data_IF_966137804086
#
_entry.id   IF_966137804086
#
_cell.length_a   1.000
_cell.length_b   1.000
_cell.length_c   1.000
_cell.angle_alpha   90.00
_cell.angle_beta   90.00
_cell.angle_gamma   90.00
#
_symmetry.space_group_name_H-M   'P 1'
#
loop_
_entity.id
_entity.type
_entity.pdbx_description
1 polymer ?
#
# COMPACT_ATOMS: atom_id res chain seq x y z
N UNK A 1 17.03 7.65 2.06
CA UNK A 1 15.58 6.84 1.66
C UNK A 1 15.00 6.81 2.98
N UNK A 2 13.20 6.59 2.69
CA UNK A 2 12.66 6.45 3.81
C UNK A 2 12.55 4.81 4.29
N UNK A 3 12.33 4.68 5.47
CA UNK A 3 12.23 3.09 6.04
C UNK A 3 11.56 2.56 5.32
N UNK A 4 11.35 1.17 5.08
CA UNK A 4 10.51 0.68 4.53
C UNK A 4 9.91 -0.72 5.32
N UNK A 5 8.90 -0.98 6.02
CA UNK A 5 8.83 -2.16 6.45
C UNK A 5 7.44 -3.03 5.93
N UNK A 6 7.26 -4.13 6.31
CA UNK A 6 6.25 -4.90 6.13
C UNK A 6 6.32 -5.80 7.22
N UNK A 7 5.26 -6.41 7.53
CA UNK A 7 5.03 -7.12 9.35
C UNK A 7 5.63 -7.15 10.33
N UNK A 8 6.34 -5.58 10.85
CA UNK A 8 7.56 -4.91 11.59
C UNK A 8 8.98 -4.96 11.37
N UNK A 9 8.91 -6.00 9.86
CA UNK A 9 10.15 -5.65 9.22
C UNK A 9 10.51 -4.73 8.71
N UNK A 10 12.10 -4.22 8.50
CA UNK A 10 12.27 -3.28 7.66
C UNK A 10 13.19 -4.02 6.37
N UNK A 11 12.59 -3.84 5.19
CA UNK A 11 12.65 -4.16 3.94
C UNK A 11 13.97 -3.31 3.37
N UNK A 12 15.09 -4.52 2.90
CA UNK A 12 16.02 -3.53 1.44
C UNK A 12 15.30 -3.28 0.54
N UNK A 13 15.96 -2.10 -0.34
CA UNK A 13 15.40 -1.66 -1.62
C UNK A 13 14.97 -3.53 -2.85
N UNK A 14 15.80 -3.97 -2.39
CA UNK A 14 15.44 -4.96 -4.05
C UNK A 14 14.14 -6.14 -3.17
N UNK A 15 14.31 -6.40 -1.79
CA UNK A 15 12.74 -6.85 -1.20
C UNK A 15 11.47 -6.59 -1.55
N UNK A 16 11.81 -4.57 -1.39
CA UNK A 16 10.79 -4.27 -1.60
C UNK A 16 9.96 -4.03 -2.54
N UNK A 17 10.85 -3.98 -3.92
CA UNK A 17 10.57 -3.99 -5.30
C UNK A 17 10.02 -5.35 -6.16
N UNK A 18 10.52 -6.66 -5.42
CA UNK A 18 10.19 -7.50 -5.84
C UNK A 18 8.68 -8.36 -5.45
N UNK A 19 8.57 -7.51 -4.38
CA UNK A 19 6.44 -7.57 -4.04
C UNK A 19 5.48 -7.87 -4.93
N UNK A 20 4.98 -8.59 -4.91
CA UNK A 20 3.67 -8.25 -6.06
C UNK A 20 2.92 -6.78 -5.20
N UNK A 21 2.79 -6.41 -4.27
CA UNK A 21 1.94 -5.15 -4.46
C UNK A 21 2.89 -4.03 -5.24
N UNK A 22 4.18 -4.19 -5.51
CA UNK A 22 4.96 -2.71 -5.72
C UNK A 22 4.09 -2.30 -7.16
N UNK A 23 3.80 -3.30 -7.95
CA UNK A 23 2.90 -2.66 -9.01
C UNK A 23 1.18 -2.56 -8.88
N UNK A 24 0.82 -2.91 -7.53
CA UNK A 24 -0.87 -3.09 -7.26
C UNK A 24 -1.39 -1.71 -7.46
N UNK A 25 -2.91 -1.73 -7.90
CA UNK A 25 -3.91 -1.21 -7.30
C UNK A 25 -3.94 -0.71 -6.08
N UNK A 26 -4.53 0.56 -6.24
CA UNK A 26 -4.99 0.78 -4.67
C UNK A 26 -6.54 1.33 -5.24
N UNK A 27 -7.70 1.25 -4.05
CA UNK A 27 -8.85 1.39 -4.04
C UNK A 27 -9.29 1.32 -2.83
N UNK A 28 -9.86 2.84 -2.63
CA UNK A 28 -10.63 3.36 -1.31
C UNK A 28 -12.03 2.85 -1.11
N UNK A 29 -12.51 2.47 -0.16
CA UNK A 29 -13.83 1.74 0.35
C UNK A 29 -14.10 2.13 1.34
N UNK A 30 -15.21 2.05 1.68
CA UNK A 30 -16.04 2.42 3.13
C UNK A 30 -16.45 0.86 3.79
N UNK A 31 -16.11 0.62 4.64
CA UNK A 31 -16.92 -1.16 5.75
C UNK A 31 -16.91 -0.45 6.62
N UNK A 32 -18.20 -1.00 7.51
CA UNK A 32 -18.97 0.04 8.76
C UNK A 32 -18.74 0.99 8.79
N UNK A 33 -18.60 2.08 8.31
CA UNK A 33 -18.75 3.36 8.33
C UNK A 33 -17.67 3.64 8.47
N UNK A 34 -16.50 3.16 8.17
CA UNK A 34 -14.74 3.66 8.09
C UNK A 34 -14.39 3.56 6.96
N UNK A 35 -13.49 4.58 6.37
CA UNK A 35 -12.81 4.19 5.33
C UNK A 35 -11.71 3.36 5.48
N UNK A 36 -10.80 2.58 3.99
CA UNK A 36 -10.40 1.61 4.12
C UNK A 36 -9.56 1.81 2.84
N UNK A 37 -8.03 1.60 3.05
CA UNK A 37 -7.71 1.86 1.47
C UNK A 37 -6.58 0.28 1.42
N UNK A 38 -7.42 -0.08 0.08
CA UNK A 38 -6.96 -1.92 0.23
C UNK A 38 -5.77 -1.88 -1.07
N UNK A 39 -4.99 -2.28 -1.40
CA UNK A 39 -3.97 -2.67 -2.02
C UNK A 39 -4.68 -4.28 -3.01
N UNK A 40 -4.32 -4.68 -4.33
CA UNK A 40 -5.06 -4.91 -5.11
C UNK A 40 -4.00 -5.36 -6.14
N UNK A 41 -3.74 -6.79 -6.77
CA UNK A 41 -2.38 -6.78 -8.25
C UNK A 41 -3.31 -6.18 -8.81
N UNK A 42 -2.74 -5.60 -9.81
CA UNK A 42 -3.19 -5.00 -10.87
C UNK A 42 -3.67 -5.78 -12.05
N UNK A 43 -4.74 -5.97 -12.53
CA UNK A 43 -5.23 -6.63 -13.68
C UNK A 43 -6.88 -6.50 -13.83
N UNK A 44 -7.23 -6.89 -14.82
CA UNK A 44 -8.49 -7.33 -14.97
C UNK A 44 -9.32 -7.88 -14.57
N UNK A 45 -9.39 -8.89 -13.20
CA UNK A 45 -9.78 -9.88 -11.91
C UNK A 45 -10.35 -8.85 -10.88
N UNK A 46 -11.68 -8.61 -11.19
CA UNK A 46 -12.32 -8.03 -10.04
C UNK A 46 -12.58 -8.69 -8.99
N UNK A 47 -12.15 -10.10 -8.25
CA UNK A 47 -12.47 -11.40 -7.72
C UNK A 47 -11.17 -11.37 -7.11
N UNK A 48 -10.26 -10.57 -6.84
CA UNK A 48 -9.00 -11.29 -6.11
C UNK A 48 -8.86 -10.65 -4.21
N UNK A 49 -8.65 -11.43 -4.15
CA UNK A 49 -8.31 -10.95 -2.30
C UNK A 49 -7.32 -9.77 -2.75
N UNK A 50 -7.56 -8.80 -1.55
CA UNK A 50 -6.67 -7.51 -1.16
C UNK A 50 -5.19 -8.11 -0.93
N UNK A 51 -3.80 -7.89 -1.23
CA UNK A 51 -2.72 -8.29 -0.60
C UNK A 51 -2.76 -7.26 0.56
N UNK A 52 -3.25 -6.40 1.02
CA UNK A 52 -3.32 -5.67 2.11
C UNK A 52 -4.48 -4.87 2.45
N UNK A 53 -4.82 -4.33 3.61
CA UNK A 53 -5.69 -3.13 4.01
C UNK A 53 -5.52 -2.24 5.05
N UNK A 54 -5.34 -0.81 4.39
CA UNK A 54 -5.19 0.03 5.43
C UNK A 54 -6.00 0.71 6.06
N UNK A 55 -6.40 0.51 7.09
CA UNK A 55 -7.35 1.22 7.94
C UNK A 55 -7.57 2.66 8.44
N UNK A 56 -8.58 3.47 8.11
CA UNK A 56 -8.10 4.76 8.95
C UNK A 56 -7.42 5.52 8.16
N UNK A 57 -7.11 5.60 6.50
CA UNK A 57 -6.26 6.02 5.90
C UNK A 57 -6.13 7.44 6.13
N UNK A 58 -4.58 8.00 5.88
CA UNK A 58 -4.58 9.10 5.93
C UNK A 58 -3.32 9.84 4.89
N UNK A 59 -3.26 10.78 4.46
CA UNK A 59 -2.28 11.18 3.38
C UNK A 59 -1.24 12.05 4.34
N UNK A 60 -0.19 11.08 4.20
CA UNK A 60 1.01 11.18 5.33
C UNK A 60 1.95 12.26 4.49
N UNK A 61 2.26 12.32 3.09
CA UNK A 61 2.82 12.81 2.49
C UNK A 61 2.34 13.05 0.84
N UNK A 62 2.30 13.90 -0.08
CA UNK A 62 2.49 14.19 -1.27
C UNK A 62 3.60 15.24 -1.62
N UNK A 63 4.40 14.98 -3.06
CA UNK A 63 5.25 15.13 -3.70
C UNK A 63 5.36 14.78 -4.89
N UNK A 64 5.70 15.68 -5.79
CA UNK A 64 5.72 15.38 -7.12
C UNK A 64 4.23 14.67 -7.81
N UNK A 65 4.74 13.45 -8.38
CA UNK A 65 4.24 12.01 -8.78
C UNK A 65 4.22 11.39 -7.91
N UNK A 66 4.44 11.75 -6.46
CA UNK A 66 3.99 10.42 -5.31
C UNK A 66 3.21 10.85 -4.68
N UNK A 67 2.63 9.76 -3.72
CA UNK A 67 1.65 9.83 -2.35
C UNK A 67 2.33 9.06 -2.04
N UNK A 68 1.95 9.17 -0.33
CA UNK A 68 2.22 8.38 0.69
C UNK A 68 0.71 8.52 1.72
N UNK A 69 0.26 7.09 2.41
CA UNK A 69 -0.86 6.83 2.81
C UNK A 69 -0.41 6.24 4.19
N UNK A 70 -0.51 6.80 5.29
CA UNK A 70 -0.35 6.09 6.97
C UNK A 70 -1.42 5.37 6.90
N UNK A 71 -1.48 4.45 8.11
CA UNK A 71 -2.81 3.88 8.35
C UNK A 71 -2.46 2.59 9.22
N UNK A 72 -3.52 2.22 9.77
CA UNK A 72 -3.68 0.42 10.88
C UNK A 72 -3.63 -0.56 9.68
N UNK A 73 -2.79 -1.46 9.62
CA UNK A 73 -2.66 -2.68 8.93
C UNK A 73 -2.66 -3.49 9.64
N UNK A 74 -3.38 -4.96 9.32
CA UNK A 74 -3.57 -6.31 10.70
C UNK A 74 -3.08 -7.09 9.79
N UNK A 75 -2.25 -7.59 10.40
CA UNK A 75 -1.37 -8.54 9.89
C UNK A 75 -1.17 -9.70 10.66
N UNK A 76 -1.84 -11.05 10.38
CA UNK A 76 -2.04 -12.12 11.11
C UNK A 76 -3.15 -11.86 12.12
N UNK A 77 -2.76 -11.37 13.29
CA UNK A 77 -3.45 -11.09 14.79
C UNK A 77 -2.83 -9.91 15.55
N UNK A 78 -2.00 -9.13 14.83
CA UNK A 78 -1.30 -8.00 15.12
C UNK A 78 -1.37 -6.99 14.17
N UNK A 79 -2.29 -5.77 15.14
CA UNK A 79 -2.11 -4.43 14.19
C UNK A 79 -0.29 -3.54 14.47
N UNK A 80 -0.25 -3.02 13.02
CA UNK A 80 0.95 -2.28 12.66
C UNK A 80 0.48 -1.28 12.35
N UNK A 81 0.97 -0.08 12.60
CA UNK A 81 1.28 1.36 12.16
C UNK A 81 2.16 1.32 10.78
N UNK A 82 1.20 1.53 9.34
CA UNK A 82 1.79 1.60 8.03
C UNK A 82 1.96 2.53 7.09
N UNK A 83 3.03 2.59 6.65
CA UNK A 83 2.96 3.74 5.75
C UNK A 83 3.41 3.25 3.85
N UNK A 84 2.29 3.41 3.29
CA UNK A 84 2.22 2.82 1.99
C UNK A 84 2.64 3.71 1.13
N UNK A 85 3.26 3.74 -0.28
CA UNK A 85 3.58 4.74 -0.78
C UNK A 85 2.89 4.52 -2.50
N UNK A 86 3.09 4.88 -3.23
CA UNK A 86 2.24 4.80 -4.70
C UNK A 86 3.05 6.16 -5.47
N UNK A 87 3.61 6.03 -7.02
CA UNK A 87 3.69 6.64 -7.91
C UNK A 87 2.86 6.49 -8.60
N UNK A 88 2.28 8.00 -8.92
CA UNK A 88 1.14 8.43 -9.74
C UNK A 88 1.54 8.53 -11.26
N UNK A 89 3.33 8.09 -11.64
CA UNK A 89 3.86 7.77 -12.82
C UNK A 89 4.35 7.06 -12.88
N UNK A 90 3.90 5.82 -13.91
CA UNK A 90 4.43 4.84 -14.44
C UNK A 90 5.76 4.73 -14.39
N UNK A 91 6.73 3.43 -14.60
CA UNK A 91 7.51 3.39 -14.95
C UNK A 91 8.10 4.33 -15.56
N UNK A 92 9.36 5.14 -15.61
CA UNK A 92 9.80 5.53 -17.41
C UNK A 92 9.11 4.75 -18.61
N UNK A 93 8.80 5.13 -19.86
CA UNK A 93 8.94 3.96 -20.49
C UNK A 93 10.42 4.02 -21.32
N UNK A 94 10.94 3.27 -21.04
CA UNK A 94 12.46 2.61 -21.91
C UNK A 94 11.61 2.96 -23.36
#
# INVERSE_FOLDING_TARGET
>A
MRRRYREGAQLTKHEFVDQPWACGMLTLDQREGRDRLGLWISGPDANVKPLGLLWRPEIAACAYDTISFAGAEKIGDRWFYQVWYCEIGGPPRE
#
